data_IF_019737902121
#
_entry.id   IF_019737902121
#
_cell.length_a   1.000
_cell.length_b   1.000
_cell.length_c   1.000
_cell.angle_alpha   90.00
_cell.angle_beta   90.00
_cell.angle_gamma   90.00
#
_symmetry.space_group_name_H-M   'P 1'
#
loop_
_entity.id
_entity.type
_entity.pdbx_description
1 polymer ?
#
# COMPACT_ATOMS: atom_id res chain seq x y z
N UNK A 1 11.03 10.55 2.27
CA UNK A 1 11.36 10.48 3.73
C UNK A 1 12.06 9.41 4.16
N UNK A 2 12.89 9.57 5.48
CA UNK A 2 13.56 8.78 6.01
C UNK A 2 12.84 7.94 6.47
N UNK A 3 12.99 6.36 6.26
CA UNK A 3 12.03 5.09 6.84
C UNK A 3 11.99 5.17 8.44
N UNK A 4 13.15 6.04 9.11
CA UNK A 4 13.41 6.00 10.39
C UNK A 4 12.40 7.50 10.70
N UNK A 5 11.52 7.84 9.70
CA UNK A 5 10.02 8.86 10.22
C UNK A 5 9.07 8.13 10.17
N UNK A 6 8.81 6.70 10.08
CA UNK A 6 7.32 6.06 10.57
C UNK A 6 7.13 6.36 12.08
N UNK A 7 5.91 6.78 11.96
CA UNK A 7 5.61 6.93 13.44
C UNK A 7 5.03 5.61 13.99
N UNK A 8 4.77 5.64 15.38
CA UNK A 8 4.37 4.35 15.94
C UNK A 8 3.20 3.55 15.92
N UNK A 9 2.17 4.56 15.40
CA UNK A 9 1.04 3.60 14.49
C UNK A 9 1.76 3.33 13.15
N UNK A 10 1.96 3.89 12.69
CA UNK A 10 2.99 3.16 11.38
C UNK A 10 3.19 1.82 11.24
N UNK A 11 4.33 1.98 11.81
CA UNK A 11 4.99 0.72 12.43
C UNK A 11 4.30 -0.21 13.46
N UNK A 12 3.19 0.00 13.87
CA UNK A 12 1.75 -1.24 14.47
C UNK A 12 1.56 -2.00 13.42
N UNK A 13 0.82 -0.93 12.23
CA UNK A 13 0.06 -1.00 11.56
C UNK A 13 0.97 -2.26 10.47
N UNK A 14 2.45 -1.81 10.03
CA UNK A 14 3.13 -2.71 9.02
C UNK A 14 3.81 -4.15 9.54
N UNK A 15 4.08 -4.05 11.33
CA UNK A 15 3.72 -5.04 12.20
C UNK A 15 2.77 -6.33 11.82
N UNK A 16 1.54 -5.38 11.84
CA UNK A 16 0.77 -6.20 11.66
C UNK A 16 0.40 -6.97 10.48
N UNK A 17 0.60 -6.76 9.46
CA UNK A 17 0.59 -6.80 7.82
C UNK A 17 1.76 -7.96 7.48
N UNK A 18 2.85 -7.71 8.36
CA UNK A 18 4.00 -8.75 8.64
C UNK A 18 3.78 -9.75 9.27
N UNK A 19 2.85 -10.01 10.74
CA UNK A 19 2.81 -10.86 11.01
C UNK A 19 1.30 -11.94 10.19
N UNK A 20 0.27 -11.03 9.76
CA UNK A 20 -0.93 -11.59 9.13
C UNK A 20 -0.67 -12.37 7.79
N UNK A 21 0.68 -12.07 6.94
CA UNK A 21 0.80 -12.45 5.71
C UNK A 21 2.90 -12.40 6.18
N UNK A 22 3.32 -13.47 5.97
CA UNK A 22 4.88 -14.00 6.83
C UNK A 22 5.60 -13.90 4.92
N UNK A 23 4.26 -13.60 3.99
CA UNK A 23 5.42 -13.84 2.79
C UNK A 23 5.35 -12.38 1.97
N UNK A 24 4.91 -11.10 2.96
CA UNK A 24 4.80 -10.09 2.16
C UNK A 24 6.50 -9.64 2.31
N UNK A 25 6.94 -8.98 1.32
CA UNK A 25 7.73 -7.64 1.15
C UNK A 25 8.01 -6.61 2.57
N UNK A 26 8.69 -5.97 2.84
CA UNK A 26 8.91 -5.07 3.23
C UNK A 26 8.09 -3.57 3.06
N UNK A 27 8.12 -3.26 1.44
CA UNK A 27 7.67 -2.45 0.65
C UNK A 27 5.93 -2.70 0.04
N UNK A 28 5.45 -3.95 0.24
CA UNK A 28 4.46 -4.21 0.02
C UNK A 28 3.59 -4.16 1.38
N UNK A 29 4.18 -4.45 2.35
CA UNK A 29 3.55 -4.03 3.98
C UNK A 29 3.42 -2.96 4.48
N UNK A 30 4.61 -1.94 3.82
CA UNK A 30 4.64 -0.69 3.71
C UNK A 30 3.13 0.22 3.01
N UNK A 31 2.85 -0.29 1.92
CA UNK A 31 2.33 -0.08 0.99
C UNK A 31 0.69 -0.22 1.59
N UNK A 32 0.67 -1.43 2.32
CA UNK A 32 -0.71 -1.38 3.04
C UNK A 32 -1.14 -0.59 3.45
N UNK A 33 -0.09 -0.88 4.66
CA UNK A 33 -0.39 0.50 5.95
C UNK A 33 -0.29 1.92 5.49
N UNK A 34 0.05 1.86 4.20
CA UNK A 34 0.20 3.60 3.85
C UNK A 34 -1.64 3.88 3.23
N UNK A 35 -2.01 2.51 2.62
CA UNK A 35 -3.45 2.57 1.92
C UNK A 35 -4.72 2.63 3.11
N UNK A 36 -4.09 1.69 4.25
CA UNK A 36 -4.82 1.53 5.55
C UNK A 36 -5.14 3.04 7.06
N UNK A 37 -4.26 3.89 6.65
CA UNK A 37 -4.11 5.16 7.24
C UNK A 37 -4.45 5.77 5.96
N UNK A 38 -4.37 6.26 4.63
CA UNK A 38 -4.98 7.07 3.67
C UNK A 38 -6.67 6.67 3.92
N UNK A 39 -7.01 5.04 4.08
CA UNK A 39 -8.66 4.78 3.84
C UNK A 39 -9.16 5.44 5.49
N UNK A 40 -8.62 5.54 6.43
CA UNK A 40 -8.50 6.29 7.92
C UNK A 40 -9.09 7.64 7.76
N UNK A 41 -8.29 8.02 7.00
CA UNK A 41 -9.01 9.28 6.51
C UNK A 41 -9.54 9.71 5.86
N UNK A 42 -10.13 8.84 4.99
CA UNK A 42 -11.15 9.27 3.19
C UNK A 42 -10.14 9.60 2.14
N UNK A 43 -8.75 9.62 2.60
CA UNK A 43 -7.70 10.14 0.89
C UNK A 43 -7.63 8.61 0.02
N UNK A 44 -8.33 7.74 0.17
CA UNK A 44 -8.23 6.51 -0.77
C UNK A 44 -9.17 7.25 -1.97
N UNK A 45 -8.68 6.74 -2.83
CA UNK A 45 -7.80 6.03 -4.11
C UNK A 45 -6.09 6.65 -3.63
N UNK A 46 -5.26 6.16 -3.59
CA UNK A 46 -3.59 6.50 -3.68
C UNK A 46 -2.93 6.41 -4.95
N UNK A 47 -2.19 7.57 -5.19
CA UNK A 47 -1.12 7.54 -6.93
C UNK A 47 -0.40 6.42 -6.18
N UNK A 48 -0.16 6.35 -7.29
CA UNK A 48 1.88 5.05 -7.08
C UNK A 48 2.74 6.14 -7.74
N UNK A 49 2.58 7.35 -8.15
CA UNK A 49 3.41 7.99 -8.71
C UNK A 49 3.92 8.84 -7.40
N UNK A 50 2.41 9.62 -6.46
CA UNK A 50 2.97 10.21 -5.04
C UNK A 50 3.45 9.09 -4.39
N UNK A 51 3.43 8.16 -3.79
CA UNK A 51 3.60 6.85 -2.89
C UNK A 51 4.92 6.62 -3.55
N UNK A 52 5.59 6.66 -4.71
CA UNK A 52 6.74 6.76 -4.95
C UNK A 52 7.88 8.10 -4.60
N UNK A 53 7.05 9.04 -4.63
CA UNK A 53 8.01 10.09 -4.09
C UNK A 53 8.03 10.22 -2.47
N UNK A 54 6.41 9.91 -1.67
CA UNK A 54 6.55 9.41 -0.94
C UNK A 54 7.30 9.09 0.28
N UNK A 55 7.72 7.47 -0.66
CA UNK A 55 8.05 6.53 -0.28
C UNK A 55 9.86 6.82 -0.22
N UNK A 56 10.29 7.97 -1.05
CA UNK A 56 11.53 7.93 -2.16
C UNK A 56 12.21 6.49 -2.80
N UNK A 57 10.96 5.75 -3.37
CA UNK A 57 11.09 4.24 -3.66
C UNK A 57 10.85 4.13 -5.21
N UNK A 58 11.39 3.92 -6.32
CA UNK A 58 11.53 4.08 -7.36
C UNK A 58 10.16 3.43 -7.91
N UNK A 59 9.51 4.03 -8.64
CA UNK A 59 7.97 4.14 -9.18
C UNK A 59 7.55 2.79 -9.40
N UNK A 60 9.03 1.75 -10.20
CA UNK A 60 9.00 0.69 -10.50
C UNK A 60 8.75 -0.52 -9.80
N UNK A 61 9.34 -0.07 -8.74
CA UNK A 61 9.31 -1.12 -7.44
C UNK A 61 7.91 -0.74 -6.68
N UNK A 62 7.33 0.44 -6.82
CA UNK A 62 5.81 0.34 -6.41
C UNK A 62 5.28 -0.16 -7.05
N UNK A 63 4.64 -0.19 -8.28
CA UNK A 63 4.32 -1.17 -9.45
C UNK A 63 4.33 -2.23 -8.87
N UNK A 64 5.59 -2.88 -8.78
CA UNK A 64 5.62 -4.73 -8.99
C UNK A 64 5.09 -4.98 -7.82
N UNK A 65 5.43 -4.10 -6.39
CA UNK A 65 4.42 -4.40 -4.74
C UNK A 65 2.97 -4.43 -5.50
N UNK A 66 2.74 -3.00 -5.79
CA UNK A 66 1.42 -3.34 -6.02
C UNK A 66 0.69 -4.46 -6.84
N UNK A 67 1.16 -4.35 -8.03
CA UNK A 67 0.63 -5.84 -8.77
C UNK A 67 0.48 -7.06 -7.95
N UNK A 68 2.03 -7.37 -7.24
CA UNK A 68 2.13 -8.62 -6.47
C UNK A 68 1.03 -8.80 -5.19
N UNK A 69 0.60 -7.79 -4.84
CA UNK A 69 -0.44 -6.74 -3.67
C UNK A 69 -2.10 -7.83 -4.40
N UNK A 70 -1.81 -6.94 -5.87
CA UNK A 70 -3.38 -7.30 -6.56
C UNK A 70 -3.41 -8.94 -6.73
N UNK A 71 -2.56 -9.45 -7.02
CA UNK A 71 -2.56 -10.80 -7.51
C UNK A 71 -2.84 -11.59 -6.24
N UNK A 72 -2.51 -11.07 -4.49
CA UNK A 72 -3.03 -11.36 -3.71
C UNK A 72 -4.56 -11.46 -3.31
N UNK A 73 -4.91 -10.69 -3.99
CA UNK A 73 -6.62 -10.17 -3.49
C UNK A 73 -6.36 -8.94 -2.72
N UNK A 74 -5.02 -8.21 -1.90
CA UNK A 74 -5.22 -7.28 -0.65
C UNK A 74 -5.89 -5.94 -1.01
N UNK A 75 -5.19 -5.53 -2.49
CA UNK A 75 -5.62 -4.03 -2.97
C UNK A 75 -6.38 -4.35 -4.42
N UNK A 76 -6.72 -3.15 -4.61
CA UNK A 76 -7.17 -3.09 -6.53
C UNK A 76 -7.20 -1.86 -6.96
N UNK A 77 -6.11 -2.23 -7.92
CA UNK A 77 -5.37 -1.40 -9.04
C UNK A 77 -6.16 -0.83 -10.25
N UNK A 78 -6.69 0.30 -10.11
CA UNK A 78 -7.29 0.68 -11.03
C UNK A 78 -6.40 2.14 -12.21
N UNK A 79 -6.31 2.11 -13.45
CA UNK A 79 -5.37 2.77 -14.09
C UNK A 79 -6.07 3.98 -14.01
N UNK A 80 -5.42 5.31 -14.11
CA UNK A 80 -5.66 6.95 -14.10
C UNK A 80 -6.41 6.96 -15.75
N UNK A 81 -7.40 7.34 -15.69
CA UNK A 81 -7.88 7.98 -17.04
C UNK A 81 -7.36 9.50 -17.13
N UNK A 82 -6.26 9.49 -17.63
CA UNK A 82 -5.37 10.90 -18.15
C UNK A 82 -3.96 10.40 -18.58
N UNK A 83 -3.49 11.57 -19.00
CA UNK A 83 -1.96 11.66 -19.69
C UNK A 83 -1.07 11.03 -18.90
N UNK A 84 -1.05 10.58 -17.36
CA UNK A 84 -0.02 9.98 -16.60
C UNK A 84 0.03 8.37 -16.46
N UNK A 85 0.92 7.66 -16.28
CA UNK A 85 1.57 6.49 -15.98
C UNK A 85 0.79 5.70 -14.83
N UNK A 86 0.55 6.96 -13.94
CA UNK A 86 0.05 6.67 -12.62
C UNK A 86 -0.77 5.90 -12.58
N UNK A 87 -0.82 4.96 -11.81
CA UNK A 87 -2.62 3.54 -10.99
C UNK A 87 -2.61 4.57 -9.68
N UNK A 88 -3.96 4.04 -9.63
CA UNK A 88 -4.74 4.27 -8.40
C UNK A 88 -4.63 2.77 -7.83
N UNK A 89 -3.98 3.12 -6.41
CA UNK A 89 -4.46 1.85 -5.45
C UNK A 89 -5.69 1.74 -4.25
N UNK A 90 -6.24 0.98 -4.09
CA UNK A 90 -7.18 1.51 -2.72
C UNK A 90 -6.97 -0.29 -2.23
N UNK A 91 -7.58 -0.29 -1.01
CA UNK A 91 -7.54 -1.74 -0.60
C UNK A 91 -9.24 -2.36 -0.59
N UNK A 92 -8.72 -3.31 -0.66
CA UNK A 92 -10.09 -4.59 -1.70
C UNK A 92 -10.77 -4.55 0.66
N UNK A 93 -12.27 -3.76 0.87
CA UNK A 93 -12.89 -3.70 1.79
C UNK A 93 -12.98 -5.27 2.37
N UNK A 94 -12.71 -6.13 1.63
CA UNK A 94 -12.69 -7.80 2.20
C UNK A 94 -11.45 -7.81 3.09
N UNK A 95 -10.33 -7.03 3.50
CA UNK A 95 -9.45 -7.71 4.05
C UNK A 95 -10.01 -7.29 6.03
N UNK A 96 -11.31 -7.17 5.66
CA UNK A 96 -11.89 -7.16 7.03
C UNK A 96 -12.45 -9.18 7.76
N UNK A 97 -11.89 -10.15 6.35
CA UNK A 97 -12.04 -11.21 7.35
C UNK A 97 -11.55 -12.17 6.91
N UNK A 98 -11.08 -12.84 7.93
CA UNK A 98 -10.41 -14.01 8.57
C UNK A 98 -9.72 -14.19 9.91
N UNK A 99 -10.46 -13.45 11.14
CA UNK A 99 -10.28 -14.36 12.17
C UNK A 99 -11.24 -15.89 11.59
N UNK A 100 -11.62 -16.58 12.28
CA UNK A 100 -10.34 -17.25 13.88
C UNK A 100 -9.28 -18.37 12.63
#
# INVERSE_FOLDING_TARGET
MNIESLTCEQVGHLTRWLQRYPGLDGLEALLLARLESAGDVGQVPLDSGRLSRELEVAHALVRRSASSLENRGLIDITARRGAGPGLWLSLIDGCAVAGP
#
